data_IF_376399857747
#
_entry.id   IF_376399857747
#
_cell.length_a   1.000
_cell.length_b   1.000
_cell.length_c   1.000
_cell.angle_alpha   90.00
_cell.angle_beta   90.00
_cell.angle_gamma   90.00
#
_symmetry.space_group_name_H-M   'P 1'
#
loop_
_entity.id
_entity.type
_entity.pdbx_description
1 polymer ?
#
# COMPACT_ATOMS: atom_id res chain seq x y z
N UNK A 1 27.15 7.60 -15.82
CA UNK A 1 26.84 6.57 -15.67
C UNK A 1 25.72 5.60 -16.24
N UNK A 2 25.84 4.35 -16.76
CA UNK A 2 24.88 3.85 -17.92
C UNK A 2 23.28 3.99 -17.17
N UNK A 3 22.49 3.85 -18.05
CA UNK A 3 20.85 3.87 -17.31
C UNK A 3 20.82 2.73 -17.09
N UNK A 4 21.22 1.55 -17.69
CA UNK A 4 20.94 0.28 -17.39
C UNK A 4 21.69 -0.17 -15.36
N UNK A 5 23.09 0.40 -15.32
CA UNK A 5 23.53 0.18 -14.07
C UNK A 5 22.64 0.56 -13.38
N UNK A 6 22.36 2.08 -13.87
CA UNK A 6 21.67 2.73 -12.43
C UNK A 6 20.44 1.97 -11.72
N UNK A 7 19.45 1.34 -12.93
CA UNK A 7 18.29 0.71 -12.82
C UNK A 7 18.47 -0.29 -11.87
N UNK A 8 19.43 -1.17 -12.59
CA UNK A 8 20.06 -2.60 -11.69
C UNK A 8 20.30 -2.31 -10.52
N UNK A 9 20.99 -1.17 -9.74
CA UNK A 9 21.75 -1.07 -8.65
C UNK A 9 20.45 -0.24 -7.92
N UNK A 10 19.34 0.64 -8.63
CA UNK A 10 18.53 0.20 -7.21
C UNK A 10 17.75 -0.82 -6.89
N UNK A 11 17.33 -1.70 -8.24
CA UNK A 11 16.56 -2.68 -7.98
C UNK A 11 17.13 -3.72 -6.52
N UNK A 12 18.43 -3.94 -6.83
CA UNK A 12 18.92 -4.40 -5.91
C UNK A 12 19.25 -4.07 -5.09
N UNK A 13 19.33 -2.33 -4.15
CA UNK A 13 18.93 -1.57 -3.09
C UNK A 13 17.53 -2.24 -2.58
N UNK A 14 16.91 -1.79 -3.24
CA UNK A 14 15.04 -2.21 -2.82
C UNK A 14 15.49 -3.82 -2.40
N UNK A 15 15.50 -4.83 -3.55
CA UNK A 15 15.48 -5.90 -2.69
C UNK A 15 16.16 -6.11 -1.56
N UNK A 16 17.35 -5.88 -1.55
CA UNK A 16 18.10 -5.80 -0.47
C UNK A 16 17.24 -5.44 1.28
N UNK A 17 17.13 -3.84 0.96
CA UNK A 17 15.99 -3.33 1.99
C UNK A 17 14.82 -4.32 2.38
N UNK A 18 14.09 -4.91 1.52
CA UNK A 18 13.12 -5.69 1.47
C UNK A 18 13.39 -6.82 2.15
N UNK A 19 14.38 -7.77 2.05
CA UNK A 19 14.91 -8.45 2.87
C UNK A 19 15.42 -8.73 4.18
N UNK A 20 16.05 -7.47 4.35
CA UNK A 20 16.27 -6.74 6.11
C UNK A 20 15.38 -6.75 6.42
N UNK A 21 14.28 -6.13 6.01
CA UNK A 21 13.02 -5.79 6.81
C UNK A 21 12.30 -7.23 6.81
N UNK A 22 12.37 -6.91 6.29
CA UNK A 22 11.21 -8.91 5.64
C UNK A 22 12.05 -9.68 7.12
N UNK A 23 13.19 -9.62 7.95
CA UNK A 23 13.87 -10.20 8.80
C UNK A 23 13.02 -10.03 9.58
N UNK A 24 12.59 -9.41 9.91
CA UNK A 24 12.17 -8.84 11.77
C UNK A 24 10.50 -9.44 11.77
N UNK A 25 9.81 -9.77 10.41
CA UNK A 25 8.29 -10.79 10.26
C UNK A 25 8.55 -11.79 10.28
N UNK A 26 9.65 -12.53 10.90
CA UNK A 26 9.66 -13.71 11.61
C UNK A 26 9.48 -13.79 13.17
N UNK A 27 9.19 -12.70 13.83
CA UNK A 27 8.84 -12.27 15.06
C UNK A 27 7.29 -12.05 15.19
N UNK A 28 6.32 -13.07 15.47
CA UNK A 28 5.23 -12.93 15.39
C UNK A 28 4.36 -11.11 16.38
N UNK A 29 5.08 -10.83 17.05
CA UNK A 29 5.09 -9.92 17.97
C UNK A 29 4.43 -8.28 17.07
N UNK A 30 5.94 -8.47 16.24
CA UNK A 30 6.36 -7.44 14.97
C UNK A 30 5.52 -7.44 14.26
N UNK A 31 5.08 -8.76 13.30
CA UNK A 31 4.37 -8.92 12.41
C UNK A 31 2.59 -8.72 12.50
N UNK A 32 2.65 -9.19 13.93
CA UNK A 32 1.00 -8.48 14.68
C UNK A 32 0.76 -6.93 14.48
N UNK A 33 1.85 -6.34 14.94
CA UNK A 33 1.94 -5.14 14.75
C UNK A 33 2.03 -4.65 13.35
N UNK A 34 2.17 -4.64 12.74
CA UNK A 34 2.22 -4.23 11.01
C UNK A 34 1.29 -4.84 10.63
N UNK A 35 0.83 -5.76 10.80
CA UNK A 35 -0.29 -6.43 10.66
C UNK A 35 -1.78 -5.33 10.92
N UNK A 36 -1.62 -4.79 12.60
CA UNK A 36 -2.81 -4.03 12.42
C UNK A 36 -2.72 -2.93 11.95
N UNK A 37 -1.48 -1.94 11.54
CA UNK A 37 -1.11 -1.06 11.14
C UNK A 37 -1.63 -0.97 9.72
N UNK A 38 -1.47 -2.08 8.64
CA UNK A 38 -1.84 -2.27 7.15
C UNK A 38 -2.98 -2.21 7.07
N UNK A 39 -3.92 -3.03 8.33
CA UNK A 39 -5.49 -2.97 7.96
C UNK A 39 -5.98 -1.57 8.29
N UNK A 40 -5.27 -0.22 9.14
CA UNK A 40 -6.00 1.00 9.49
C UNK A 40 -5.97 1.42 7.88
N UNK A 41 -5.21 0.76 6.80
CA UNK A 41 -4.54 1.65 5.71
C UNK A 41 -5.62 0.95 4.50
N UNK A 42 -7.14 -0.03 5.01
CA UNK A 42 -7.65 -0.25 4.09
C UNK A 42 -8.59 0.27 4.08
N UNK A 43 -9.68 0.49 2.90
CA UNK A 43 -11.08 1.57 2.48
C UNK A 43 -11.77 1.52 3.48
N UNK A 44 -12.15 0.42 4.44
CA UNK A 44 -12.74 0.30 5.29
C UNK A 44 -12.83 1.48 6.56
N UNK A 45 -11.74 1.48 6.69
CA UNK A 45 -11.15 2.14 8.33
C UNK A 45 -11.58 3.78 7.68
N UNK A 46 -11.46 3.77 6.41
CA UNK A 46 -11.13 5.65 5.91
C UNK A 46 -12.74 6.29 5.76
N UNK A 47 -14.18 4.66 5.37
CA UNK A 47 -15.15 5.39 5.06
C UNK A 47 -15.91 5.32 6.92
N UNK A 48 -15.25 4.68 7.70
CA UNK A 48 -15.88 4.78 9.09
C UNK A 48 -15.18 6.29 9.49
N UNK A 49 -14.26 6.32 8.96
CA UNK A 49 -13.78 7.58 9.62
C UNK A 49 -14.38 9.00 8.45
N UNK A 50 -14.73 8.79 7.70
CA UNK A 50 -15.81 10.08 7.00
C UNK A 50 -17.14 9.88 7.37
N UNK A 51 -17.55 8.71 8.07
CA UNK A 51 -19.16 8.84 8.69
C UNK A 51 -19.21 9.10 9.79
N UNK A 52 -17.95 9.07 10.76
CA UNK A 52 -17.82 9.61 11.95
C UNK A 52 -17.74 11.17 11.78
N UNK A 53 -17.11 11.51 10.39
CA UNK A 53 -17.10 13.22 10.82
C UNK A 53 -18.09 13.71 10.48
N UNK A 54 -18.95 12.97 9.20
CA UNK A 54 -20.41 13.56 9.44
C UNK A 54 -20.90 13.49 10.35
N UNK A 55 -21.16 12.65 11.23
CA UNK A 55 -21.91 12.52 12.64
C UNK A 55 -21.55 13.86 13.19
N UNK A 56 -20.75 14.11 13.66
CA UNK A 56 -19.94 15.15 14.11
C UNK A 56 -20.34 16.72 13.15
N UNK A 57 -19.90 17.03 12.35
CA UNK A 57 -20.58 17.78 11.96
C UNK A 57 -22.23 18.03 10.92
N UNK A 58 -22.50 17.38 10.49
CA UNK A 58 -23.89 16.84 9.96
C UNK A 58 -23.69 17.40 8.46
N UNK A 59 -24.81 17.46 7.87
CA UNK A 59 -25.34 17.30 6.59
C UNK A 59 -24.60 18.98 6.04
N UNK A 60 -23.70 20.25 6.38
CA UNK A 60 -23.28 20.89 6.22
C UNK A 60 -21.70 20.56 5.66
N UNK A 61 -21.48 19.49 6.48
CA UNK A 61 -20.14 18.65 5.87
C UNK A 61 -19.86 18.63 4.24
N UNK A 62 -21.10 17.80 4.13
CA UNK A 62 -21.14 17.14 2.91
C UNK A 62 -20.29 17.36 1.48
N UNK A 63 -20.54 18.96 1.15
CA UNK A 63 -19.46 19.31 0.60
C UNK A 63 -17.95 18.88 0.43
N UNK A 64 -17.38 18.94 1.43
CA UNK A 64 -16.29 18.28 1.84
C UNK A 64 -16.05 17.29 1.60
N UNK A 65 -16.84 16.15 2.08
CA UNK A 65 -16.86 14.70 1.65
C UNK A 65 -17.05 14.44 0.20
N UNK A 66 -18.06 15.23 -0.75
CA UNK A 66 -17.53 15.27 -2.15
C UNK A 66 -16.96 15.06 -2.18
N UNK A 67 -16.03 16.46 -2.34
CA UNK A 67 -14.82 16.33 -2.66
C UNK A 67 -13.35 15.67 -1.88
N UNK A 68 -13.42 14.95 -1.05
CA UNK A 68 -12.36 13.98 -0.73
C UNK A 68 -13.18 12.38 -1.41
N UNK A 69 -14.52 12.43 -1.70
CA UNK A 69 -14.23 10.62 -2.36
C UNK A 69 -14.03 11.30 -3.85
N UNK A 70 -14.58 12.30 -4.36
CA UNK A 70 -13.80 12.28 -5.95
C UNK A 70 -12.42 12.50 -5.95
N UNK A 71 -11.85 13.39 -4.92
CA UNK A 71 -10.34 13.22 -5.03
C UNK A 71 -9.75 11.47 -4.90
N UNK A 72 -10.38 10.83 -3.75
CA UNK A 72 -10.10 9.99 -3.48
C UNK A 72 -10.27 8.58 -4.47
N UNK A 73 -11.58 8.83 -5.49
CA UNK A 73 -11.76 8.27 -6.41
C UNK A 73 -10.98 8.30 -8.05
N UNK A 74 -10.21 9.60 -8.43
CA UNK A 74 -9.70 10.22 -8.89
C UNK A 74 -7.75 9.38 -9.01
N UNK A 75 -7.80 9.66 -7.52
CA UNK A 75 -6.74 8.99 -7.16
C UNK A 75 -6.58 7.06 -7.48
N UNK A 76 -7.78 6.98 -6.82
CA UNK A 76 -7.67 5.32 -7.01
C UNK A 76 -7.70 5.14 -8.68
N UNK A 77 -7.79 5.80 -9.27
CA UNK A 77 -8.23 5.39 -11.04
C UNK A 77 -7.08 5.70 -11.21
N UNK A 78 -6.25 6.32 -10.80
CA UNK A 78 -4.77 6.40 -11.24
C UNK A 78 -3.72 5.75 -10.40
N UNK A 79 -4.12 4.75 -9.67
CA UNK A 79 -3.48 3.94 -8.73
C UNK A 79 -3.67 2.55 -9.48
N UNK A 80 -5.14 2.50 -10.09
CA UNK A 80 -5.60 0.84 -10.84
C UNK A 80 -4.71 1.07 -12.13
N UNK A 81 -4.35 2.11 -12.85
CA UNK A 81 -4.09 1.86 -14.14
C UNK A 81 -2.28 1.87 -14.06
N UNK A 82 -1.99 2.82 -13.16
CA UNK A 82 -0.76 2.62 -12.81
C UNK A 82 -0.17 1.06 -12.70
N UNK A 83 -0.95 0.30 -11.64
CA UNK A 83 -0.55 -1.01 -11.29
C UNK A 83 -0.88 -1.98 -12.16
N UNK A 84 -1.45 -1.60 -13.31
CA UNK A 84 -1.91 -2.66 -14.38
C UNK A 84 -1.02 -2.60 -15.44
N UNK A 85 -0.47 -1.34 -15.24
CA UNK A 85 0.37 -0.96 -16.59
C UNK A 85 1.76 -1.62 -16.32
N UNK A 86 2.00 -1.09 -14.95
CA UNK A 86 3.46 -1.53 -14.09
C UNK A 86 3.91 -3.06 -13.82
N UNK A 87 2.87 -3.58 -13.71
CA UNK A 87 2.52 -5.06 -13.59
C UNK A 87 3.85 -5.66 -12.97
N UNK A 88 4.52 -4.79 -11.83
CA UNK A 88 5.83 -5.52 -11.14
C UNK A 88 5.15 -6.56 -10.23
N UNK A 89 5.93 -7.68 -10.20
CA UNK A 89 5.48 -8.54 -9.62
C UNK A 89 6.23 -8.19 -8.05
N UNK A 90 5.39 -9.03 -6.93
CA UNK A 90 5.63 -8.54 -5.09
C UNK A 90 6.96 -9.49 -5.05
N UNK A 91 7.78 -8.80 -3.92
CA UNK A 91 9.15 -9.64 -3.49
C UNK A 91 8.70 -11.30 -3.40
N UNK A 92 7.93 -11.24 -2.64
CA UNK A 92 7.41 -12.61 -1.95
C UNK A 92 6.91 -13.67 -3.05
N UNK A 93 6.76 -13.11 -4.36
CA UNK A 93 6.18 -14.11 -5.79
C UNK A 93 7.59 -14.65 -6.39
N UNK A 94 8.68 -13.67 -6.41
CA UNK A 94 10.02 -14.08 -6.79
C UNK A 94 11.27 -14.72 -5.94
N UNK A 95 10.65 -13.81 -4.51
CA UNK A 95 12.11 -14.38 -3.82
C UNK A 95 10.99 -15.58 -2.55
N UNK A 96 11.40 -16.91 -2.38
CA UNK A 96 10.94 -17.43 -1.14
C UNK A 96 10.92 -17.38 -0.24
N UNK A 97 12.19 -16.74 0.28
CA UNK A 97 13.18 -16.54 1.50
C UNK A 97 11.63 -15.41 2.28
N UNK A 98 11.03 -14.83 1.86
CA UNK A 98 10.08 -14.08 1.98
C UNK A 98 8.96 -14.56 2.93
N UNK A 99 8.71 -13.92 4.08
CA UNK A 99 7.99 -14.16 5.05
C UNK A 99 6.47 -13.16 4.52
N UNK A 100 5.62 -14.22 4.18
CA UNK A 100 4.09 -13.66 3.70
C UNK A 100 3.24 -13.16 5.16
N UNK A 101 3.39 -11.74 6.18
CA UNK A 101 2.56 -11.53 7.14
C UNK A 101 1.08 -11.45 6.86
N UNK A 102 0.35 -10.17 5.97
CA UNK A 102 -0.88 -9.94 5.54
C UNK A 102 -0.84 -10.75 4.37
N UNK A 103 -2.30 -10.37 4.30
CA UNK A 103 -2.78 -11.05 3.03
C UNK A 103 -2.59 -9.52 1.77
N UNK A 104 -1.91 -9.78 0.56
CA UNK A 104 -2.17 -8.45 0.13
C UNK A 104 -3.07 -7.98 -0.52
N UNK A 105 -3.62 -6.87 -0.58
CA UNK A 105 -5.00 -6.19 -1.38
C UNK A 105 -5.10 -6.90 -2.83
N UNK A 106 -3.77 -6.26 -3.52
CA UNK A 106 -3.58 -6.62 -4.89
C UNK A 106 -2.20 -7.61 -5.34
N UNK A 107 -2.15 -7.95 -6.37
CA UNK A 107 -1.22 -8.78 -7.24
C UNK A 107 -0.02 -7.78 -7.28
N UNK A 108 -0.11 -6.97 -7.78
CA UNK A 108 1.06 -5.95 -8.13
C UNK A 108 1.47 -5.64 -7.07
N UNK A 109 3.15 -5.10 -7.09
CA UNK A 109 3.76 -4.42 -6.18
C UNK A 109 3.81 -2.57 -6.58
N UNK A 110 3.60 -2.32 -7.31
CA UNK A 110 4.09 -1.02 -7.90
C UNK A 110 2.77 -0.47 -8.31
N UNK A 111 2.00 0.92 -8.12
CA UNK A 111 2.38 1.59 -6.70
C UNK A 111 2.35 1.35 -5.45
N UNK A 112 2.30 1.68 -4.64
CA UNK A 112 1.29 1.33 -3.60
C UNK A 112 0.46 1.77 -3.09
N UNK A 113 -1.01 1.02 -2.72
CA UNK A 113 -1.66 1.87 -2.93
C UNK A 113 -2.02 2.81 -1.30
#
# INVERSE_FOLDING_TARGET
MNFKNAKIRILDLDLKGCLYLNHFSHSQRIAHFFKIISRLGDGLFWYVMLFMVWLSQGLFYGLQIIYLLLGGSVGTGIYKFLKHKTTRPRPYQVHQVIVLGERPLDHFSFPSG
#
